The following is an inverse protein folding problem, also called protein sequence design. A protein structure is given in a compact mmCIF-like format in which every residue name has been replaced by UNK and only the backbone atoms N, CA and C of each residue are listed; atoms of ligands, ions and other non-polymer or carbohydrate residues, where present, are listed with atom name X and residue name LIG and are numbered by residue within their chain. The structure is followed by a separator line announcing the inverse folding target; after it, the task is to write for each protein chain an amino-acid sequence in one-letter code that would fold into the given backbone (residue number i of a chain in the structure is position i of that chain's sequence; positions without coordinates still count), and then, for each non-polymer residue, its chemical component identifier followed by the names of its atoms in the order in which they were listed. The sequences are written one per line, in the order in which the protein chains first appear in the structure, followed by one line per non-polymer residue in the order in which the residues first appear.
data_IF_509192634537
#
_entry.id   IF_509192634537
#
_cell.length_a   1.000
_cell.length_b   1.000
_cell.length_c   1.000
_cell.angle_alpha   90.00
_cell.angle_beta   90.00
_cell.angle_gamma   90.00
#
_symmetry.space_group_name_H-M   'P 1'
#
loop_
_entity.id
_entity.type
_entity.pdbx_description
1 polymer ?
#
# COMPACT_ATOMS: atom_id res chain seq x y z
N UNK A 1 10.89 23.64 -51.09
CA UNK A 1 9.75 24.53 -50.76
C UNK A 1 9.80 25.41 -48.91
N UNK A 2 9.55 26.22 -49.46
CA UNK A 2 8.94 27.44 -47.83
C UNK A 2 7.72 26.47 -46.91
N UNK A 3 8.61 26.16 -45.56
CA UNK A 3 7.79 25.79 -45.16
C UNK A 3 6.14 26.58 -44.70
N UNK A 4 4.78 26.22 -44.31
CA UNK A 4 4.22 27.54 -43.79
C UNK A 4 4.34 27.77 -42.76
N UNK A 5 3.38 29.02 -43.01
CA UNK A 5 3.57 29.66 -41.34
C UNK A 5 2.37 28.62 -41.07
N UNK A 6 2.73 28.99 -39.60
CA UNK A 6 1.87 28.10 -38.33
C UNK A 6 1.59 29.26 -37.23
N UNK A 7 0.11 28.99 -36.95
CA UNK A 7 -0.05 29.97 -35.76
C UNK A 7 0.46 29.48 -34.35
N UNK A 8 0.82 30.46 -33.43
CA UNK A 8 1.58 29.64 -32.51
C UNK A 8 0.34 29.58 -31.36
N UNK A 9 -0.75 30.36 -31.62
CA UNK A 9 -2.25 29.81 -30.50
C UNK A 9 -3.03 28.35 -30.79
N UNK A 10 -2.41 27.92 -31.93
CA UNK A 10 -2.89 26.80 -32.33
C UNK A 10 -2.40 25.37 -31.72
N UNK A 11 -2.69 24.05 -31.51
CA UNK A 11 -1.82 22.80 -31.47
C UNK A 11 -1.60 22.37 -32.63
N UNK A 12 -0.42 22.08 -33.78
CA UNK A 12 -0.07 21.68 -34.89
C UNK A 12 0.37 20.29 -34.88
N UNK A 13 0.38 19.18 -35.91
CA UNK A 13 0.43 18.27 -35.87
C UNK A 13 1.34 17.96 -37.29
N UNK A 14 2.99 18.03 -37.25
CA UNK A 14 4.13 18.43 -37.53
C UNK A 14 4.63 16.65 -38.00
N UNK A 15 4.33 16.18 -39.03
CA UNK A 15 5.10 14.54 -39.42
C UNK A 15 5.78 15.47 -40.13
N UNK A 16 7.33 14.52 -40.37
CA UNK A 16 8.20 14.41 -41.58
C UNK A 16 8.69 13.10 -41.97
N UNK A 17 7.71 13.06 -43.35
CA UNK A 17 8.22 11.94 -44.32
C UNK A 17 9.76 11.35 -44.66
N UNK A 18 9.97 10.28 -43.76
CA UNK A 18 11.64 9.94 -43.98
C UNK A 18 11.72 9.55 -45.09
N UNK A 19 11.10 8.36 -45.57
CA UNK A 19 11.73 7.37 -46.77
C UNK A 19 9.78 6.95 -47.18
N UNK A 20 9.91 6.24 -48.94
CA UNK A 20 8.64 5.98 -48.92
C UNK A 20 9.69 4.41 -49.73
N UNK A 21 8.94 3.18 -49.29
CA UNK A 21 9.85 2.00 -49.24
C UNK A 21 8.38 0.45 -49.55
N UNK A 22 8.84 -0.12 -50.59
CA UNK A 22 7.65 -0.91 -51.15
C UNK A 22 8.58 -2.83 -50.38
N UNK A 23 7.95 -3.17 -49.12
CA UNK A 23 8.27 -4.52 -48.45
C UNK A 23 9.14 -5.52 -49.38
N UNK A 24 10.37 -5.76 -49.55
CA UNK A 24 10.22 -6.57 -50.63
C UNK A 24 11.62 -7.89 -50.06
N UNK A 25 12.20 -8.86 -50.13
CA UNK A 25 13.36 -9.23 -49.93
C UNK A 25 14.82 -8.41 -50.16
N UNK A 26 16.01 -8.24 -49.32
CA UNK A 26 16.92 -7.11 -49.63
C UNK A 26 16.72 -6.01 -49.19
N UNK A 27 16.11 -5.64 -48.35
CA UNK A 27 15.99 -4.26 -48.30
C UNK A 27 15.70 -3.81 -47.06
N UNK A 28 16.64 -4.61 -45.72
CA UNK A 28 16.21 -4.51 -44.23
C UNK A 28 17.18 -3.74 -44.13
N UNK A 29 18.43 -2.99 -44.62
CA UNK A 29 19.04 -2.55 -44.14
C UNK A 29 19.25 -0.92 -44.33
N UNK A 30 17.97 -0.49 -45.54
CA UNK A 30 17.52 0.60 -45.94
C UNK A 30 16.10 0.56 -44.49
N UNK A 31 15.28 -0.24 -44.64
CA UNK A 31 14.28 -0.23 -43.36
C UNK A 31 15.01 0.10 -42.30
N UNK A 32 16.09 -0.42 -41.86
CA UNK A 32 16.52 -0.01 -40.70
C UNK A 32 17.32 1.25 -40.66
N UNK A 33 18.01 1.99 -41.28
CA UNK A 33 18.32 3.55 -41.93
C UNK A 33 17.35 4.34 -41.81
N UNK A 34 16.64 3.88 -42.19
CA UNK A 34 14.86 4.94 -42.43
C UNK A 34 14.43 4.85 -41.15
N UNK A 35 13.95 3.95 -40.21
CA UNK A 35 13.55 4.03 -38.84
C UNK A 35 14.82 4.19 -37.93
N UNK A 36 16.02 4.33 -38.02
CA UNK A 36 16.43 4.97 -36.88
C UNK A 36 16.48 6.22 -37.05
N UNK A 37 16.52 6.89 -38.22
CA UNK A 37 16.25 8.68 -39.10
C UNK A 37 14.92 8.63 -38.08
N UNK A 38 14.01 8.26 -38.40
CA UNK A 38 12.59 8.69 -38.10
C UNK A 38 12.65 8.82 -36.65
N UNK A 39 13.21 7.82 -35.89
CA UNK A 39 13.50 7.53 -34.26
C UNK A 39 14.08 8.82 -33.80
N UNK A 40 15.33 8.84 -34.57
CA UNK A 40 16.39 9.96 -34.26
C UNK A 40 15.30 11.68 -34.40
N UNK A 41 14.94 11.85 -35.71
CA UNK A 41 14.21 13.27 -35.36
C UNK A 41 13.02 13.66 -34.86
N UNK A 42 12.06 11.96 -34.04
CA UNK A 42 10.80 12.58 -33.65
C UNK A 42 11.01 12.32 -32.02
N UNK A 43 12.28 12.29 -31.21
CA UNK A 43 12.59 11.85 -29.58
C UNK A 43 12.15 10.34 -29.90
N UNK A 44 12.44 9.58 -30.34
CA UNK A 44 12.38 8.20 -30.24
C UNK A 44 10.83 7.75 -30.80
N UNK A 45 9.64 8.18 -31.36
CA UNK A 45 8.59 7.92 -32.36
C UNK A 45 8.68 7.46 -33.82
N UNK A 46 8.17 6.49 -34.09
CA UNK A 46 8.33 6.25 -35.99
C UNK A 46 7.05 5.88 -36.21
N UNK A 47 6.05 6.41 -37.70
CA UNK A 47 5.00 6.11 -37.82
C UNK A 47 5.18 5.26 -39.15
N UNK A 48 4.43 4.24 -39.36
CA UNK A 48 4.73 3.37 -40.66
C UNK A 48 3.11 3.42 -41.16
N UNK A 49 2.55 4.08 -42.18
CA UNK A 49 1.68 4.10 -43.06
C UNK A 49 1.51 3.35 -43.99
N UNK A 50 0.17 2.43 -44.22
CA UNK A 50 0.57 1.61 -45.76
C UNK A 50 -0.45 2.68 -46.83
N UNK A 51 0.48 2.46 -47.59
CA UNK A 51 -0.29 3.11 -48.66
C UNK A 51 -1.15 2.68 -49.57
N UNK A 52 -1.34 1.35 -49.34
CA UNK A 52 -2.77 0.67 -49.78
C UNK A 52 -4.03 0.96 -49.56
N UNK A 53 -3.64 0.78 -47.63
CA UNK A 53 -5.05 0.81 -46.73
C UNK A 53 -5.23 2.15 -46.21
N UNK A 54 -3.82 2.79 -45.75
CA UNK A 54 -4.12 3.88 -44.90
C UNK A 54 -4.06 3.44 -43.21
N UNK A 55 -3.85 2.19 -43.19
CA UNK A 55 -3.42 1.70 -41.95
C UNK A 55 -2.31 1.89 -41.05
N UNK A 56 -2.11 2.77 -39.89
CA UNK A 56 -1.40 3.34 -39.28
C UNK A 56 -0.54 2.75 -38.36
N UNK A 57 1.29 2.08 -38.07
CA UNK A 57 1.52 1.32 -37.17
C UNK A 57 2.12 2.57 -36.58
N UNK A 58 2.09 2.68 -34.69
CA UNK A 58 3.81 3.72 -34.24
C UNK A 58 4.13 2.49 -33.69
N UNK A 59 5.89 3.04 -34.05
CA UNK A 59 6.77 2.43 -32.95
C UNK A 59 7.42 3.70 -31.85
N UNK A 60 7.49 2.72 -30.89
CA UNK A 60 8.64 4.03 -29.60
C UNK A 60 10.12 2.93 -29.63
N UNK A 61 10.99 3.45 -29.71
CA UNK A 61 12.47 3.22 -28.92
C UNK A 61 12.29 3.42 -27.54
N UNK A 62 11.75 4.05 -27.29
CA UNK A 62 11.21 4.48 -24.83
C UNK A 62 9.81 3.12 -25.20
N UNK A 63 9.33 2.58 -23.86
CA UNK A 63 8.10 2.61 -23.20
C UNK A 63 7.30 3.41 -23.50
N UNK A 64 7.06 4.47 -24.39
CA UNK A 64 6.18 5.38 -24.74
C UNK A 64 4.59 5.01 -24.95
N UNK A 65 3.30 5.32 -24.17
CA UNK A 65 2.19 5.46 -24.98
C UNK A 65 1.90 6.06 -26.30
N UNK A 66 1.59 5.39 -27.53
CA UNK A 66 1.48 5.66 -28.62
C UNK A 66 0.34 6.73 -28.96
N UNK A 67 -0.88 6.61 -28.24
CA UNK A 67 -1.80 7.74 -28.22
C UNK A 67 -1.60 9.18 -27.69
N UNK A 68 -0.61 8.65 -26.16
CA UNK A 68 -1.12 10.13 -25.40
C UNK A 68 0.56 10.55 -25.10
N UNK A 69 1.27 9.58 -25.46
CA UNK A 69 2.85 10.19 -25.24
C UNK A 69 3.82 9.66 -23.77
N UNK A 70 2.58 9.34 -23.05
CA UNK A 70 3.15 9.05 -21.70
C UNK A 70 3.88 7.92 -21.80
N UNK A 71 4.81 8.15 -20.96
CA UNK A 71 7.01 7.59 -20.98
C UNK A 71 6.82 6.87 -19.62
N UNK A 72 7.22 5.67 -19.55
CA UNK A 72 7.34 4.91 -18.36
C UNK A 72 9.32 4.51 -18.58
N UNK A 73 10.12 4.80 -17.66
CA UNK A 73 11.28 4.69 -17.23
C UNK A 73 11.78 3.02 -17.68
N UNK A 74 12.90 2.85 -18.18
CA UNK A 74 13.08 1.35 -17.83
C UNK A 74 12.23 0.23 -17.29
N UNK A 75 11.81 -0.95 -17.56
CA UNK A 75 11.07 -1.84 -16.32
C UNK A 75 12.12 -2.67 -15.26
N UNK A 76 12.16 -1.79 -14.51
CA UNK A 76 13.52 -2.32 -13.94
C UNK A 76 12.91 -2.86 -12.18
N UNK A 77 13.50 -4.03 -11.63
CA UNK A 77 12.79 -4.12 -10.26
C UNK A 77 12.75 -3.32 -9.14
N UNK A 78 13.44 -2.09 -9.17
CA UNK A 78 13.43 -0.91 -8.19
C UNK A 78 12.16 0.12 -8.22
N UNK A 79 11.34 -0.34 -9.48
CA UNK A 79 9.88 0.41 -10.10
C UNK A 79 9.48 -0.05 -9.59
N UNK A 80 9.44 -1.46 -8.82
CA UNK A 80 8.21 -2.28 -8.24
C UNK A 80 8.09 -2.30 -6.36
N UNK A 81 9.34 -1.44 -6.01
CA UNK A 81 9.93 -1.50 -4.63
C UNK A 81 8.85 -0.15 -3.62
N UNK A 82 8.48 -0.32 -2.67
CA UNK A 82 7.48 1.16 -2.59
C UNK A 82 8.82 0.87 -1.44
N UNK A 83 9.98 0.66 -0.98
CA UNK A 83 11.03 1.29 0.17
C UNK A 83 11.87 2.21 -0.75
N UNK A 84 11.38 2.37 -2.51
CA UNK A 84 12.43 2.85 -3.23
C UNK A 84 11.67 4.23 -3.30
N UNK A 85 12.13 5.01 -3.67
CA UNK A 85 11.97 6.55 -4.43
C UNK A 85 11.20 6.14 -5.76
N UNK A 86 11.95 5.49 -6.73
CA UNK A 86 11.69 5.20 -7.86
C UNK A 86 10.37 4.26 -7.90
N UNK A 87 10.05 3.88 -6.68
CA UNK A 87 8.66 2.59 -6.89
C UNK A 87 7.42 3.21 -6.27
N UNK A 88 7.57 4.19 -5.16
CA UNK A 88 6.35 4.49 -3.65
C UNK A 88 5.78 5.44 -4.34
N UNK A 89 4.81 4.82 -3.89
CA UNK A 89 3.55 6.16 -3.81
C UNK A 89 4.19 7.62 -3.99
N UNK A 90 4.13 8.51 -3.98
CA UNK A 90 5.11 10.11 -3.66
C UNK A 90 3.40 10.50 -2.54
N UNK A 91 2.61 10.19 -2.92
CA UNK A 91 1.31 10.62 -1.32
C UNK A 91 1.56 10.22 -0.17
N UNK A 92 1.96 8.86 -0.54
CA UNK A 92 2.19 7.92 1.35
C UNK A 92 3.40 7.74 1.78
N UNK A 93 4.27 7.87 0.70
CA UNK A 93 5.73 6.91 0.49
C UNK A 93 6.04 6.28 0.46
N UNK A 94 5.19 5.13 0.24
CA UNK A 94 5.40 3.54 0.07
C UNK A 94 4.28 3.30 1.19
N UNK A 95 4.01 4.09 2.08
CA UNK A 95 3.17 3.59 3.22
C UNK A 95 1.89 2.51 3.25
N UNK A 96 1.16 3.13 1.92
CA UNK A 96 -0.08 2.39 1.72
C UNK A 96 -1.26 3.08 2.29
N UNK A 97 -1.24 3.90 3.77
CA UNK A 97 -2.06 3.97 4.96
C UNK A 97 -1.79 5.79 4.24
N UNK A 98 -2.64 6.48 4.51
CA UNK A 98 -3.23 7.78 5.04
C UNK A 98 -3.75 7.81 6.57
N UNK A 99 -2.98 8.33 7.20
CA UNK A 99 -3.72 8.68 8.34
C UNK A 99 -4.64 9.96 8.29
N UNK A 100 -5.67 9.72 9.34
CA UNK A 100 -6.71 11.03 9.07
C UNK A 100 -7.25 10.80 10.60
N UNK A 101 -7.70 11.87 11.17
CA UNK A 101 -8.19 12.38 12.15
C UNK A 101 -9.86 11.93 12.04
N UNK A 102 -10.08 10.74 12.61
CA UNK A 102 -12.00 10.31 12.91
C UNK A 102 -12.21 11.12 13.41
N UNK A 103 -13.66 11.28 12.84
CA UNK A 103 -14.54 12.58 13.92
C UNK A 103 -14.89 11.29 14.89
N UNK A 104 -14.80 9.98 14.83
CA UNK A 104 -15.79 9.08 15.98
C UNK A 104 -14.74 8.93 17.22
N UNK A 105 -13.35 9.14 17.07
CA UNK A 105 -12.46 9.21 17.79
C UNK A 105 -12.27 10.64 18.50
N UNK A 106 -12.20 11.29 17.90
CA UNK A 106 -12.42 13.08 18.51
C UNK A 106 -13.77 13.15 19.66
N UNK A 107 -14.98 12.52 19.42
CA UNK A 107 -15.86 12.76 19.74
C UNK A 107 -16.41 10.98 19.75
N UNK A 108 -16.05 10.24 21.19
CA UNK A 108 -16.44 8.85 21.11
C UNK A 108 -17.27 8.55 21.98
N UNK A 109 -18.42 9.24 22.55
CA UNK A 109 -19.09 9.21 23.70
C UNK A 109 -20.25 10.05 22.92
N UNK A 110 -21.45 9.78 22.00
CA UNK A 110 -22.65 10.36 21.20
C UNK A 110 -23.43 10.97 22.41
N UNK A 111 -23.53 10.57 23.98
CA UNK A 111 -24.50 10.64 24.40
C UNK A 111 -23.52 11.60 25.90
N UNK A 112 -22.61 12.42 25.26
CA UNK A 112 -21.55 13.42 26.34
C UNK A 112 -22.73 14.86 25.65
N UNK A 113 -22.65 15.83 26.97
CA UNK A 113 -23.08 17.03 25.94
C UNK A 113 -21.64 18.00 25.63
N UNK A 114 -21.86 19.11 25.06
CA UNK A 114 -20.59 19.65 24.65
C UNK A 114 -19.57 20.48 25.52
N UNK A 115 -20.22 20.90 26.65
CA UNK A 115 -20.53 21.33 27.82
C UNK A 115 -19.48 20.29 28.89
N UNK A 116 -19.53 19.25 29.08
CA UNK A 116 -19.01 17.88 29.81
C UNK A 116 -18.15 17.11 28.97
N UNK A 117 -17.33 17.79 28.09
CA UNK A 117 -16.19 17.33 27.64
C UNK A 117 -16.42 16.16 25.99
N UNK A 118 -17.99 16.83 25.34
CA UNK A 118 -18.04 15.58 24.09
C UNK A 118 -16.94 15.23 23.41
N UNK A 119 -16.35 16.75 22.83
CA UNK A 119 -14.87 16.44 21.69
C UNK A 119 -13.21 16.77 23.00
N UNK A 120 -12.99 15.29 22.69
CA UNK A 120 -12.34 14.70 23.60
C UNK A 120 -11.10 15.42 23.51
N UNK A 121 -10.44 15.83 22.24
CA UNK A 121 -9.18 16.27 21.78
C UNK A 121 -8.74 17.84 22.56
N UNK A 122 -9.98 18.46 22.85
CA UNK A 122 -10.71 20.26 23.74
C UNK A 122 -10.40 19.55 25.25
N UNK A 123 -10.64 18.50 25.72
CA UNK A 123 -11.25 18.27 26.93
C UNK A 123 -9.88 18.58 27.79
N UNK A 124 -9.96 19.24 29.03
CA UNK A 124 -8.53 19.31 30.03
C UNK A 124 -7.32 20.27 29.88
N UNK A 125 -7.92 20.95 28.63
CA UNK A 125 -6.96 22.28 28.25
C UNK A 125 -6.77 22.77 29.14
N UNK A 126 -5.48 23.61 29.68
CA UNK A 126 -5.71 24.34 30.75
C UNK A 126 -5.80 25.77 30.45
N UNK A 127 -6.24 26.03 29.00
CA UNK A 127 -6.98 27.19 28.97
C UNK A 127 -8.24 27.20 28.45
N UNK A 128 -8.79 27.96 29.01
CA UNK A 128 -10.42 28.20 28.91
C UNK A 128 -11.03 28.45 27.16
N UNK A 129 -10.34 28.52 26.23
CA UNK A 129 -10.15 29.09 24.65
C UNK A 129 -11.32 28.09 23.99
N UNK A 130 -10.99 26.72 24.43
CA UNK A 130 -11.47 25.65 23.28
C UNK A 130 -13.18 25.93 24.10
N UNK A 131 -13.12 26.10 25.21
CA UNK A 131 -14.69 25.74 25.88
C UNK A 131 -15.53 27.24 25.32
N UNK A 132 -14.81 28.39 25.55
CA UNK A 132 -15.42 29.56 25.11
C UNK A 132 -15.29 29.36 23.56
N UNK A 133 -14.97 28.93 22.81
CA UNK A 133 -15.03 28.78 20.86
C UNK A 133 -16.56 27.61 21.34
N UNK A 134 -17.04 26.96 22.04
CA UNK A 134 -17.78 25.76 22.06
C UNK A 134 -18.82 26.92 22.32
N UNK A 135 -18.80 27.82 23.26
CA UNK A 135 -20.05 28.46 23.89
C UNK A 135 -20.22 29.55 22.68
N UNK A 136 -19.45 30.17 22.01
CA UNK A 136 -19.69 30.95 20.79
C UNK A 136 -20.51 30.31 20.15
N UNK A 137 -19.97 28.89 19.62
CA UNK A 137 -20.53 28.08 18.00
C UNK A 137 -22.17 27.39 18.88
N UNK A 138 -22.22 27.19 20.32
CA UNK A 138 -23.57 27.13 20.56
C UNK A 138 -24.35 27.88 20.32
N UNK A 139 -24.09 29.42 20.88
CA UNK A 139 -24.90 30.88 20.69
C UNK A 139 -25.04 30.77 19.52
N UNK A 140 -23.81 31.15 18.23
CA UNK A 140 -24.29 31.47 16.96
C UNK A 140 -25.40 30.37 16.12
N UNK A 141 -25.10 29.03 16.53
CA UNK A 141 -26.15 27.90 16.29
C UNK A 141 -27.85 27.62 17.04
N UNK A 142 -27.93 28.59 18.21
CA UNK A 142 -28.59 28.92 19.16
C UNK A 142 -29.41 27.06 20.10
N UNK A 143 -27.76 26.77 19.97
CA UNK A 143 -28.43 25.41 20.68
C UNK A 143 -27.72 25.54 22.06
N UNK A 144 -27.84 24.85 23.06
CA UNK A 144 -27.47 24.55 24.32
C UNK A 144 -25.94 24.01 24.40
N UNK A 145 -25.21 24.30 25.57
CA UNK A 145 -24.13 23.58 25.69
C UNK A 145 -24.11 22.38 26.19
N UNK A 146 -25.95 22.19 26.97
CA UNK A 146 -25.60 21.19 27.81
C UNK A 146 -26.70 20.04 26.77
N UNK A 147 -26.95 20.46 25.78
CA UNK A 147 -27.55 19.08 25.07
C UNK A 147 -26.42 17.87 24.55
N UNK A 148 -26.68 16.66 24.68
CA UNK A 148 -26.07 15.85 23.91
C UNK A 148 -25.28 16.12 22.65
N UNK A 149 -24.20 15.39 21.86
CA UNK A 149 -23.45 15.37 21.00
C UNK A 149 -24.64 14.83 19.94
N UNK A 150 -25.37 13.54 19.96
CA UNK A 150 -26.37 12.95 18.95
C UNK A 150 -27.72 13.83 19.14
N UNK A 151 -27.88 14.38 19.78
CA UNK A 151 -28.97 15.43 19.79
C UNK A 151 -29.21 16.86 19.39
N UNK A 152 -27.54 16.88 19.11
CA UNK A 152 -27.82 18.38 18.32
C UNK A 152 -27.47 17.96 16.93
N UNK A 153 -28.10 19.00 15.91
CA UNK A 153 -28.64 19.10 14.30
C UNK A 153 -27.03 18.72 13.69
N UNK A 154 -27.48 17.69 12.70
CA UNK A 154 -26.18 17.46 11.96
C UNK A 154 -25.85 18.28 11.15
N UNK A 155 -26.41 19.62 10.93
CA UNK A 155 -25.48 20.58 10.49
C UNK A 155 -24.74 21.57 11.41
N UNK A 156 -25.21 21.43 12.54
CA UNK A 156 -24.27 21.39 13.53
C UNK A 156 -23.36 21.08 14.28
N UNK A 157 -23.38 19.34 14.07
CA UNK A 157 -22.08 18.35 14.16
C UNK A 157 -21.07 19.00 13.76
N UNK A 158 -21.48 18.86 11.73
CA UNK A 158 -20.62 19.03 10.65
C UNK A 158 -19.93 20.09 10.70
N UNK A 159 -20.71 21.39 11.02
CA UNK A 159 -19.66 22.65 11.57
C UNK A 159 -18.68 22.65 12.81
N UNK A 160 -19.17 21.90 13.69
CA UNK A 160 -17.98 21.78 14.87
C UNK A 160 -17.18 20.65 14.38
N UNK A 161 -17.19 19.86 13.34
CA UNK A 161 -15.99 19.15 13.32
C UNK A 161 -15.47 19.53 11.76
N UNK A 162 -15.79 20.17 10.67
CA UNK A 162 -15.22 20.25 9.88
C UNK A 162 -15.36 22.00 9.45
N UNK A 163 -15.69 22.80 10.23
CA UNK A 163 -15.78 24.27 10.63
C UNK A 163 -17.02 24.91 9.71
N UNK A 164 -17.52 25.83 9.83
CA UNK A 164 -18.53 26.50 9.08
C UNK A 164 -18.24 27.18 7.24
N UNK A 165 -17.22 26.51 7.23
CA UNK A 165 -17.14 26.77 5.74
C UNK A 165 -17.05 28.18 5.56
N UNK A 166 -17.99 29.31 4.60
CA UNK A 166 -18.09 30.70 4.61
C UNK A 166 -18.62 31.89 5.44
N UNK A 167 -19.31 30.84 6.52
CA UNK A 167 -20.61 31.36 7.43
C UNK A 167 -19.76 32.02 8.72
N UNK A 168 -19.65 33.54 8.64
CA UNK A 168 -18.39 34.19 9.85
C UNK A 168 -19.33 33.94 11.38
N UNK A 169 -18.68 33.70 12.02
CA UNK A 169 -19.00 33.53 13.69
C UNK A 169 -18.50 34.30 14.00
N UNK A 170 -18.78 35.03 15.39
CA UNK A 170 -18.87 35.69 16.64
C UNK A 170 -18.18 34.51 17.43
N UNK A 171 -16.94 34.78 17.74
CA UNK A 171 -16.34 34.21 18.38
C UNK A 171 -15.74 35.26 19.79
N UNK A 172 -16.41 34.89 21.20
CA UNK A 172 -16.14 35.74 22.36
C UNK A 172 -15.26 34.56 22.48
N UNK A 173 -14.10 36.18 23.20
CA UNK A 173 -12.87 35.08 24.03
C UNK A 173 -13.02 36.42 25.59
N UNK A 174 -12.53 35.77 26.59
CA UNK A 174 -12.23 36.38 27.81
C UNK A 174 -11.09 35.30 28.34
N UNK A 175 -9.93 36.43 28.12
CA UNK A 175 -8.48 36.06 29.19
C UNK A 175 -8.20 37.17 29.96
N UNK A 176 -9.22 36.82 31.58
CA UNK A 176 -8.96 37.20 32.48
C UNK A 176 -9.33 38.42 32.98
N UNK A 177 -8.21 39.43 33.16
CA UNK A 177 -8.86 41.36 32.72
C UNK A 177 -9.66 41.45 30.89
N UNK A 178 -9.41 40.94 30.16
CA UNK A 178 -9.72 41.35 28.94
C UNK A 178 -10.74 40.61 28.23
N UNK A 179 -12.23 40.81 27.98
CA UNK A 179 -12.64 40.11 26.59
C UNK A 179 -12.63 41.07 24.84
N UNK A 180 -12.59 40.01 24.34
CA UNK A 180 -12.30 40.48 23.08
C UNK A 180 -13.34 39.41 22.06
N UNK A 181 -13.47 40.06 20.80
CA UNK A 181 -14.13 39.46 20.19
C UNK A 181 -13.90 39.22 18.22
N UNK A 182 -13.99 38.21 17.89
CA UNK A 182 -13.29 38.08 16.48
C UNK A 182 -14.50 37.33 15.48
N UNK A 183 -14.69 37.92 14.26
CA UNK A 183 -15.54 37.69 13.61
C UNK A 183 -14.94 36.90 12.48
N UNK A 184 -14.92 35.36 12.49
CA UNK A 184 -14.31 34.59 11.48
C UNK A 184 -14.88 33.38 11.19
N UNK A 185 -15.17 33.15 9.67
CA UNK A 185 -15.44 31.71 9.70
C UNK A 185 -14.72 30.22 10.59
N UNK A 186 -15.35 29.76 11.43
CA UNK A 186 -14.59 28.63 12.42
C UNK A 186 -14.22 27.44 11.41
N UNK A 187 -12.58 27.26 11.59
CA UNK A 187 -12.24 26.02 10.59
C UNK A 187 -12.26 24.87 11.11
N UNK A 188 -13.29 24.22 12.21
CA UNK A 188 -13.29 22.77 12.68
C UNK A 188 -12.20 22.31 13.38
N UNK A 189 -12.54 21.51 14.82
CA UNK A 189 -11.73 20.70 15.43
C UNK A 189 -10.95 20.07 14.41
N UNK A 190 -11.25 19.10 13.46
CA UNK A 190 -10.85 18.29 12.55
C UNK A 190 -9.63 18.95 12.09
N UNK A 191 -10.08 20.03 11.13
CA UNK A 191 -9.12 21.04 10.99
C UNK A 191 -7.79 21.54 11.79
N UNK A 192 -8.67 21.93 12.98
CA UNK A 192 -7.41 22.63 13.74
C UNK A 192 -6.25 21.28 14.49
N UNK A 193 -7.00 20.22 14.28
CA UNK A 193 -6.00 18.69 14.40
C UNK A 193 -4.54 19.15 13.72
N UNK A 194 -5.55 18.76 12.59
CA UNK A 194 -4.31 18.11 11.33
C UNK A 194 -3.58 19.39 11.44
N UNK A 195 -3.88 20.98 11.34
CA UNK A 195 -3.08 22.02 11.54
C UNK A 195 -1.90 21.85 12.65
N UNK A 196 -2.45 21.83 13.73
CA UNK A 196 -1.55 21.53 14.83
C UNK A 196 -0.88 20.38 14.91
N UNK A 197 -0.85 18.75 14.27
CA UNK A 197 -0.12 17.76 13.84
C UNK A 197 1.20 18.41 13.04
N UNK A 198 0.60 18.97 11.82
CA UNK A 198 1.41 19.45 11.05
C UNK A 198 2.47 20.72 11.44
N UNK A 199 1.79 21.83 12.18
CA UNK A 199 2.63 22.53 12.78
C UNK A 199 3.63 22.14 13.81
N UNK A 200 3.22 21.42 14.54
CA UNK A 200 4.25 21.02 15.89
C UNK A 200 4.85 19.96 15.77
N UNK A 201 6.66 20.68 16.07
CA UNK A 201 7.99 19.65 16.09
C UNK A 201 8.03 18.71 17.45
N UNK A 202 7.20 19.08 18.16
CA UNK A 202 7.30 17.89 19.43
C UNK A 202 6.80 16.75 19.88
N UNK A 203 7.83 15.73 20.13
CA UNK A 203 6.83 14.53 19.87
C UNK A 203 5.70 14.14 20.97
N UNK A 204 5.96 14.84 21.93
CA UNK A 204 4.58 14.23 23.24
C UNK A 204 3.24 14.64 22.60
N UNK A 205 3.12 16.11 21.76
CA UNK A 205 2.13 16.88 21.34
C UNK A 205 1.54 15.96 19.90
N UNK A 206 2.82 15.40 19.20
CA UNK A 206 2.00 15.01 18.12
C UNK A 206 1.80 13.20 18.67
N UNK A 207 2.22 12.67 19.67
CA UNK A 207 1.47 11.26 19.89
C UNK A 207 0.64 11.50 21.07
N UNK A 208 0.13 12.55 21.35
CA UNK A 208 -1.25 12.93 21.52
C UNK A 208 -2.21 13.22 20.85
N UNK A 209 -1.93 13.82 19.90
CA UNK A 209 -2.95 13.86 18.56
C UNK A 209 -3.17 12.70 18.17
N UNK A 210 -2.04 11.80 17.67
CA UNK A 210 -2.49 11.01 16.85
C UNK A 210 -3.03 9.83 17.75
N UNK A 211 -3.53 9.90 18.97
CA UNK A 211 -4.58 9.09 19.51
C UNK A 211 -5.99 9.39 18.94
N UNK A 212 -6.24 10.77 17.81
CA UNK A 212 -7.30 10.84 17.88
C UNK A 212 -7.25 10.48 15.77
N UNK A 213 -6.15 9.89 15.33
CA UNK A 213 -6.38 9.65 14.03
C UNK A 213 -6.55 7.84 13.71
N UNK A 214 -6.99 7.59 12.88
CA UNK A 214 -7.50 6.35 12.17
C UNK A 214 -6.65 6.20 10.51
N UNK A 215 -6.22 5.28 10.57
CA UNK A 215 -5.59 4.56 9.36
C UNK A 215 -6.90 4.74 8.53
N UNK A 216 -6.39 4.52 6.89
CA UNK A 216 -7.32 4.83 6.10
C UNK A 216 -5.86 4.11 4.82
N UNK A 217 -7.14 2.98 3.84
CA UNK A 217 -5.49 3.14 2.20
C UNK A 217 -5.14 4.72 1.85
N UNK A 218 -4.30 4.66 1.38
CA UNK A 218 -3.94 5.70 0.28
C UNK A 218 -5.03 5.83 -0.88
N UNK A 219 -5.75 6.99 -1.39
CA UNK A 219 -6.34 7.29 -1.96
C UNK A 219 -5.61 7.18 -3.24
N UNK A 220 -4.50 7.55 -3.49
CA UNK A 220 -3.54 7.68 -4.78
C UNK A 220 -3.30 6.07 -5.19
N UNK A 221 -3.17 5.44 -4.08
CA UNK A 221 -2.56 3.75 -4.73
C UNK A 221 -3.32 2.89 -4.08
N UNK A 222 -4.35 3.37 -4.02
CA UNK A 222 -5.56 2.75 -3.10
C UNK A 222 -4.55 1.33 -2.51
N UNK A 223 -4.01 1.74 -2.00
CA UNK A 223 -3.12 0.65 -0.79
C UNK A 223 -2.14 0.21 -1.39
N UNK A 224 -1.70 0.43 -2.75
CA UNK A 224 -0.40 -0.75 -3.01
C UNK A 224 0.76 -0.05 -2.94
N UNK A 225 0.22 1.03 -2.38
CA UNK A 225 2.13 1.39 -1.99
C UNK A 225 2.93 1.78 -2.99
N UNK A 226 2.50 1.75 -4.62
CA UNK A 226 3.27 1.88 -5.55
C UNK A 226 2.70 2.96 -6.37
N UNK A 227 3.58 3.51 -7.32
CA UNK A 227 2.98 4.64 -8.33
C UNK A 227 2.37 4.55 -9.34
N UNK A 228 1.43 4.69 -9.60
CA UNK A 228 0.52 4.43 -11.19
C UNK A 228 1.31 3.50 -12.02
N UNK A 229 2.58 3.95 -12.33
CA UNK A 229 3.56 3.57 -13.72
C UNK A 229 3.82 2.37 -13.09
N UNK A 230 3.80 1.68 -12.15
CA UNK A 230 4.48 0.36 -11.51
C UNK A 230 3.33 -0.34 -11.46
N UNK A 231 1.93 0.10 -11.22
CA UNK A 231 0.82 -0.78 -11.03
C UNK A 231 0.29 -0.81 -12.78
N UNK A 232 0.93 -0.05 -13.84
CA UNK A 232 0.50 -0.45 -15.36
C UNK A 232 1.37 -1.64 -15.69
N UNK A 233 1.87 -2.15 -15.36
CA UNK A 233 2.62 -3.68 -15.53
C UNK A 233 1.83 -4.77 -15.09
N UNK A 234 1.73 -5.37 -15.81
CA UNK A 234 0.54 -6.25 -15.75
C UNK A 234 1.30 -7.54 -16.43
N UNK A 235 1.59 -9.02 -15.77
CA UNK A 235 1.43 -10.16 -15.69
C UNK A 235 0.00 -10.94 -15.85
N UNK A 236 -0.16 -11.59 -17.19
CA UNK A 236 -0.97 -12.62 -16.95
C UNK A 236 -2.41 -11.47 -16.58
N UNK A 237 -2.93 -10.23 -16.82
CA UNK A 237 -3.57 -9.74 -16.97
C UNK A 237 -3.60 -9.14 -15.50
N UNK A 238 -3.14 -9.31 -14.01
CA UNK A 238 -2.79 -8.88 -12.97
C UNK A 238 -1.11 -7.75 -12.98
N UNK A 239 -1.64 -6.79 -12.21
CA UNK A 239 -0.13 -6.17 -10.97
C UNK A 239 0.31 -6.77 -10.27
N UNK A 240 1.30 -6.21 -9.78
CA UNK A 240 1.90 -6.51 -8.80
C UNK A 240 1.23 -6.49 -7.19
N UNK A 241 0.15 -5.24 -7.10
CA UNK A 241 -0.30 -4.97 -5.95
C UNK A 241 -1.32 -6.41 -5.83
N UNK A 242 -1.94 -6.23 -6.60
CA UNK A 242 -3.25 -7.55 -6.62
C UNK A 242 -2.75 -8.79 -6.79
N UNK A 243 -1.81 -9.38 -6.93
CA UNK A 243 -1.13 -10.30 -6.67
C UNK A 243 -0.77 -10.79 -5.79
N UNK A 244 -0.39 -9.35 -5.01
CA UNK A 244 0.35 -9.54 -3.73
C UNK A 244 -0.93 -9.57 -2.62
N UNK A 245 -2.15 -8.83 -2.61
CA UNK A 245 -3.17 -9.21 -2.29
C UNK A 245 -3.98 -10.10 -2.62
N UNK A 246 -3.75 -10.90 -3.43
CA UNK A 246 -4.33 -12.64 -3.18
C UNK A 246 -3.93 -13.48 -1.99
N UNK A 247 -4.85 -14.35 -1.06
CA UNK A 247 -4.77 -15.13 -0.33
C UNK A 247 -3.39 -16.34 -1.09
N UNK A 248 -2.68 -16.59 0.13
CA UNK A 248 -1.20 -17.35 -0.25
C UNK A 248 -1.84 -18.54 -1.48
N UNK A 249 -2.96 -19.30 -1.03
CA UNK A 249 -3.21 -20.48 -1.87
C UNK A 249 -3.80 -19.88 -3.48
N UNK A 250 -4.53 -18.96 -3.69
CA UNK A 250 -4.86 -18.28 -4.52
C UNK A 250 -3.64 -17.69 -5.67
N UNK A 251 -2.74 -17.49 -4.46
CA UNK A 251 -1.34 -16.79 -5.65
C UNK A 251 -0.57 -17.59 -5.98
N UNK A 252 -0.21 -18.86 -4.96
CA UNK A 252 0.11 -20.23 -5.53
C UNK A 252 -0.53 -20.48 -6.90
N UNK A 253 -1.43 -20.88 -6.94
CA UNK A 253 -2.56 -21.37 -8.02
C UNK A 253 -2.41 -20.20 -9.15
N UNK A 254 -2.82 -19.37 -8.90
CA UNK A 254 -2.28 -18.05 -10.35
C UNK A 254 -0.77 -18.28 -10.54
N UNK A 255 0.04 -18.37 -9.49
CA UNK A 255 1.38 -18.39 -10.15
C UNK A 255 2.16 -19.48 -10.87
N UNK A 256 1.23 -20.48 -10.48
CA UNK A 256 1.54 -21.85 -11.11
C UNK A 256 1.17 -21.97 -12.93
N UNK A 257 0.05 -21.02 -13.22
CA UNK A 257 -0.65 -21.02 -14.08
C UNK A 257 0.30 -19.57 -15.50
N UNK A 258 0.51 -18.79 -14.39
CA UNK A 258 1.26 -17.86 -15.25
C UNK A 258 2.39 -18.55 -16.81
N UNK A 259 3.28 -19.33 -16.19
CA UNK A 259 4.05 -19.99 -17.62
C UNK A 259 3.27 -20.23 -18.54
N UNK A 260 1.95 -20.83 -18.62
CA UNK A 260 1.42 -21.00 -19.84
C UNK A 260 0.95 -19.93 -20.69
N UNK A 261 0.58 -18.73 -20.06
CA UNK A 261 0.57 -17.51 -20.69
C UNK A 261 1.53 -16.73 -21.22
N UNK A 262 2.93 -17.35 -21.20
CA UNK A 262 4.56 -16.86 -21.41
C UNK A 262 4.41 -17.16 -23.24
N UNK A 263 5.25 -16.24 -23.95
CA UNK A 263 5.47 -16.70 -24.82
C UNK A 263 6.77 -17.58 -24.46
N UNK A 264 7.14 -18.43 -25.27
CA UNK A 264 8.36 -19.36 -25.34
C UNK A 264 9.89 -18.57 -24.52
N UNK A 265 9.88 -17.51 -25.35
CA UNK A 265 11.58 -16.76 -24.91
C UNK A 265 10.99 -15.85 -23.64
N UNK A 266 9.65 -15.09 -23.12
CA UNK A 266 9.70 -15.28 -22.08
C UNK A 266 9.67 -16.40 -20.78
N UNK A 267 9.04 -17.21 -21.17
CA UNK A 267 9.21 -18.45 -20.71
C UNK A 267 10.83 -18.81 -19.76
N UNK A 268 11.47 -18.89 -20.71
CA UNK A 268 12.90 -19.50 -20.55
C UNK A 268 13.42 -18.32 -19.24
N UNK A 269 13.29 -16.77 -19.49
CA UNK A 269 13.87 -16.22 -18.75
C UNK A 269 13.06 -15.94 -17.53
N UNK A 270 11.49 -16.18 -17.41
CA UNK A 270 10.40 -16.61 -16.22
C UNK A 270 11.19 -17.54 -14.96
N UNK A 271 11.34 -18.86 -16.14
CA UNK A 271 11.22 -20.40 -15.25
C UNK A 271 11.78 -20.43 -14.32
N UNK A 272 12.80 -19.96 -14.20
CA UNK A 272 13.90 -19.69 -12.21
C UNK A 272 13.09 -18.97 -11.60
N UNK A 273 12.74 -17.82 -11.78
CA UNK A 273 12.16 -17.03 -10.98
C UNK A 273 10.40 -17.27 -10.95
N UNK A 274 9.74 -17.90 -11.55
CA UNK A 274 8.89 -18.50 -11.03
C UNK A 274 8.76 -19.91 -10.29
N UNK A 275 9.82 -20.72 -10.57
CA UNK A 275 9.75 -21.90 -9.74
C UNK A 275 10.22 -21.17 -8.24
N UNK A 276 10.88 -20.39 -8.09
CA UNK A 276 11.09 -19.84 -6.91
C UNK A 276 10.12 -19.43 -6.20
N UNK A 277 9.30 -18.41 -6.44
CA UNK A 277 8.09 -18.18 -6.18
C UNK A 277 7.03 -19.12 -5.78
N UNK A 278 6.86 -19.91 -6.89
CA UNK A 278 5.85 -21.45 -6.30
C UNK A 278 6.39 -21.52 -5.06
N UNK A 279 7.79 -22.14 -5.49
CA UNK A 279 8.09 -23.04 -4.13
C UNK A 279 8.04 -22.52 -2.80
N UNK A 280 8.54 -21.24 -2.78
CA UNK A 280 8.33 -20.17 -1.46
C UNK A 280 6.56 -20.01 -0.96
N UNK A 281 5.84 -19.74 -1.90
CA UNK A 281 4.50 -19.97 -1.76
C UNK A 281 3.71 -21.44 -1.33
N UNK A 282 4.57 -22.24 -1.84
CA UNK A 282 4.04 -23.63 -1.21
C UNK A 282 4.64 -24.09 0.13
N UNK A 283 5.55 -23.44 0.59
CA UNK A 283 6.00 -23.92 2.25
C UNK A 283 5.35 -22.73 2.52
N UNK A 284 4.71 -21.71 2.64
CA UNK A 284 3.86 -20.74 3.29
C UNK A 284 2.63 -21.76 3.19
N UNK A 285 2.27 -22.26 2.37
CA UNK A 285 0.74 -23.23 2.52
C UNK A 285 1.01 -24.54 3.17
N UNK A 286 2.86 -25.16 3.19
CA UNK A 286 2.57 -26.41 4.10
C UNK A 286 2.71 -25.92 5.54
N UNK A 287 2.74 -24.74 5.66
CA UNK A 287 3.06 -24.59 7.21
C UNK A 287 1.65 -24.02 7.72
N UNK A 288 0.87 -23.70 6.97
CA UNK A 288 -0.56 -23.43 7.03
C UNK A 288 -0.88 -22.04 7.27
N UNK A 289 -0.14 -21.57 6.12
CA UNK A 289 -0.56 -20.28 6.61
C UNK A 289 -1.30 -19.51 5.10
N UNK A 290 -2.05 -20.27 4.51
CA UNK A 290 -2.22 -20.33 2.93
C UNK A 290 -3.44 -19.47 3.15
N UNK A 291 -3.86 -18.87 4.08
CA UNK A 291 -5.20 -17.99 4.45
C UNK A 291 -4.66 -16.31 4.23
N UNK A 292 -3.26 -16.13 4.49
CA UNK A 292 -2.75 -14.69 4.46
C UNK A 292 -2.38 -14.69 3.02
N UNK A 293 -2.30 -12.74 2.76
CA UNK A 293 -1.63 -12.62 2.08
C UNK A 293 -0.59 -12.08 1.61
N UNK A 294 0.28 -11.83 1.04
CA UNK A 294 1.68 -11.26 0.88
C UNK A 294 1.95 -9.73 0.63
N UNK A 295 0.39 -9.10 0.80
CA UNK A 295 0.28 -7.43 1.25
C UNK A 295 0.15 -7.36 2.64
N UNK A 296 -0.04 -8.39 3.65
CA UNK A 296 -0.36 -8.41 5.24
C UNK A 296 0.96 -7.46 5.67
N UNK A 297 0.39 -6.37 6.69
CA UNK A 297 0.71 -5.79 7.73
C UNK A 297 2.16 -7.07 8.62
N UNK A 298 3.23 -7.39 8.51
CA UNK A 298 3.88 -7.65 10.02
C UNK A 298 3.95 -7.37 11.38
N UNK A 299 3.59 -6.39 11.19
CA UNK A 299 3.03 -5.48 12.94
C UNK A 299 1.66 -6.32 13.16
N UNK A 300 0.85 -7.17 12.57
CA UNK A 300 -0.74 -7.23 12.69
C UNK A 300 0.18 -8.88 12.79
N UNK A 301 1.00 -9.63 12.39
CA UNK A 301 0.62 -10.86 12.26
C UNK A 301 0.55 -11.71 14.07
N UNK A 302 0.19 -12.64 14.36
CA UNK A 302 0.41 -13.22 15.47
C UNK A 302 1.66 -14.03 16.08
N UNK A 303 2.10 -14.33 17.20
CA UNK A 303 3.51 -15.13 17.59
C UNK A 303 3.81 -16.21 17.07
N UNK A 304 2.16 -17.39 16.86
CA UNK A 304 3.15 -18.06 15.75
C UNK A 304 2.39 -18.25 14.46
N UNK A 305 1.97 -17.33 13.95
CA UNK A 305 1.87 -16.74 12.33
C UNK A 305 3.37 -16.34 12.30
N UNK A 306 3.86 -15.41 12.66
CA UNK A 306 5.85 -14.64 12.58
C UNK A 306 6.50 -15.99 12.26
N UNK A 307 6.32 -17.04 13.86
CA UNK A 307 7.19 -17.90 13.64
C UNK A 307 6.80 -18.86 12.52
N UNK A 308 6.05 -19.67 12.15
CA UNK A 308 5.70 -20.16 10.99
C UNK A 308 6.25 -19.35 9.56
N UNK A 309 6.49 -18.58 9.56
CA UNK A 309 6.81 -17.58 8.70
C UNK A 309 7.88 -17.57 8.32
N UNK A 310 8.51 -17.77 9.66
CA UNK A 310 10.31 -17.73 9.55
C UNK A 310 10.38 -19.32 9.29
N UNK A 311 10.06 -20.37 9.47
CA UNK A 311 10.12 -21.77 9.74
C UNK A 311 10.36 -22.05 7.67
N UNK A 312 9.17 -21.15 7.41
CA UNK A 312 9.11 -21.53 5.56
C UNK A 312 10.10 -20.79 5.01
N UNK A 313 10.81 -19.94 5.55
CA UNK A 313 11.49 -19.05 5.13
C UNK A 313 13.01 -19.55 5.79
N UNK A 314 13.32 -20.52 6.83
CA UNK A 314 14.02 -21.38 6.64
C UNK A 314 14.16 -22.89 5.49
N UNK A 315 12.88 -23.35 5.52
CA UNK A 315 13.03 -24.35 4.52
C UNK A 315 13.71 -23.76 3.21
N UNK A 316 12.93 -22.87 2.81
CA UNK A 316 13.32 -22.27 1.17
C UNK A 316 14.75 -21.78 1.25
N UNK A 317 15.26 -21.48 2.58
CA UNK A 317 16.89 -21.35 2.17
C UNK A 317 17.56 -22.61 1.79
N UNK A 318 17.27 -23.69 1.88
CA UNK A 318 18.00 -24.88 1.49
C UNK A 318 19.37 -25.28 2.40
N UNK A 319 19.17 -24.81 3.44
CA UNK A 319 20.79 -24.62 4.27
C UNK A 319 20.66 -26.06 4.31
N UNK A 320 21.72 -26.97 4.82
CA UNK A 320 22.13 -28.34 5.40
C UNK A 320 23.43 -28.12 6.65
N UNK A 321 22.95 -28.88 7.52
CA UNK A 321 24.52 -29.24 8.56
C UNK A 321 23.89 -28.09 9.65
N UNK A 322 22.70 -27.60 10.07
CA UNK A 322 22.08 -26.85 10.80
C UNK A 322 21.49 -27.24 11.66
N UNK A 323 21.96 -26.78 12.84
CA UNK A 323 20.88 -27.45 14.10
C UNK A 323 19.77 -26.12 14.38
N UNK A 324 18.53 -26.52 13.92
CA UNK A 324 17.52 -25.38 14.54
C UNK A 324 16.62 -25.79 16.02
N UNK A 325 16.58 -24.60 16.51
CA UNK A 325 15.80 -24.93 17.71
C UNK A 325 14.96 -24.36 17.88
N UNK A 326 13.43 -24.76 17.73
CA UNK A 326 12.09 -24.52 17.73
C UNK A 326 11.67 -24.35 19.33
N UNK A 327 10.71 -23.32 19.62
CA UNK A 327 10.20 -23.17 20.88
C UNK A 327 8.49 -23.09 20.37
N UNK A 328 7.69 -24.40 21.08
CA UNK A 328 6.43 -24.51 20.66
C UNK A 328 6.16 -24.57 19.23
N UNK A 329 6.57 -24.75 18.17
CA UNK A 329 5.69 -24.26 17.13
C UNK A 329 4.24 -25.02 16.88
N UNK A 330 3.69 -25.80 17.43
CA UNK A 330 2.62 -25.85 17.93
C UNK A 330 1.55 -24.79 18.22
N UNK A 331 2.16 -23.99 19.27
CA UNK A 331 1.15 -23.05 19.73
C UNK A 331 0.40 -22.48 18.24
N UNK A 332 -0.77 -22.14 18.60
CA UNK A 332 -2.40 -21.25 18.28
C UNK A 332 -2.48 -22.60 16.61
N UNK A 333 -1.95 -23.46 16.88
CA UNK A 333 -2.74 -23.98 15.71
C UNK A 333 -3.42 -25.13 15.99
N UNK A 334 -4.39 -25.39 14.93
CA UNK A 334 -5.74 -26.30 14.94
C UNK A 334 -5.05 -27.78 14.12
N UNK A 335 -5.33 -28.52 15.47
CA UNK A 335 -4.92 -29.64 15.55
C UNK A 335 -5.23 -30.51 13.63
N UNK A 336 -6.08 -30.28 13.09
CA UNK A 336 -5.52 -30.42 11.62
C UNK A 336 -4.38 -29.93 10.94
N UNK A 337 -3.70 -28.85 11.16
CA UNK A 337 -3.32 -28.39 10.78
C UNK A 337 -1.30 -28.49 11.50
N UNK A 338 -1.74 -28.85 12.84
CA UNK A 338 -0.12 -29.68 13.26
C UNK A 338 -0.06 -30.84 12.89
N UNK A 339 -0.77 -31.65 11.77
CA UNK A 339 0.24 -32.72 11.58
C UNK A 339 1.08 -32.19 10.04
N UNK A 340 0.74 -31.04 9.06
CA UNK A 340 1.58 -30.27 7.90
C UNK A 340 2.90 -29.71 8.44
N UNK A 341 2.50 -29.27 9.57
CA UNK A 341 3.18 -28.88 10.67
C UNK A 341 4.79 -29.98 10.60
N UNK A 342 4.17 -30.88 11.41
CA UNK A 342 4.69 -32.25 11.55
C UNK A 342 5.54 -32.97 10.72
N UNK A 343 5.14 -32.73 9.12
CA UNK A 343 5.72 -33.38 8.02
C UNK A 343 6.52 -32.63 7.77
N UNK A 344 6.42 -30.97 8.13
CA UNK A 344 7.51 -29.97 7.04
C UNK A 344 8.48 -30.08 8.44
N UNK A 345 8.82 -30.37 9.11
CA UNK A 345 10.00 -30.47 10.63
C UNK A 345 10.68 -32.25 9.97
N UNK A 346 9.88 -32.77 9.59
CA UNK A 346 10.37 -34.43 8.91
C UNK A 346 11.31 -33.52 7.57
N UNK A 347 10.71 -32.86 6.98
CA UNK A 347 11.31 -32.78 5.92
C UNK A 347 12.26 -31.60 5.77
N UNK A 348 12.27 -30.80 6.51
CA UNK A 348 13.54 -30.21 7.28
C UNK A 348 14.78 -30.73 7.97
N UNK A 349 14.81 -31.94 8.43
CA UNK A 349 15.59 -33.30 8.76
C UNK A 349 16.17 -33.39 7.95
N UNK A 350 15.19 -34.47 6.83
CA UNK A 350 15.63 -34.84 5.82
C UNK A 350 16.49 -34.22 5.21
N UNK A 351 16.58 -32.79 4.85
CA UNK A 351 17.63 -32.01 4.17
C UNK A 351 19.02 -32.23 5.09
N UNK A 352 19.18 -32.89 5.92
CA UNK A 352 20.58 -33.29 6.15
C UNK A 352 20.54 -32.11 7.46
N UNK A 353 20.01 -31.88 8.58
CA UNK A 353 19.70 -30.58 9.61
C UNK A 353 19.20 -31.43 11.05
N UNK A 354 19.43 -31.04 11.88
CA UNK A 354 19.22 -31.81 12.90
C UNK A 354 17.93 -30.45 13.98
N UNK A 355 16.55 -31.16 13.92
CA UNK A 355 15.53 -30.39 14.43
C UNK A 355 15.25 -30.39 15.88
N UNK A 356 15.62 -29.49 16.87
CA UNK A 356 14.92 -29.56 18.05
C UNK A 356 13.64 -29.10 18.42
N UNK A 357 13.16 -29.67 19.02
CA UNK A 357 11.68 -28.88 19.36
C UNK A 357 11.29 -29.37 20.88
N UNK A 358 11.15 -27.91 21.26
CA UNK A 358 10.37 -27.74 22.79
C UNK A 358 8.99 -28.09 22.47
N UNK A 359 7.89 -29.28 22.74
CA UNK A 359 6.78 -29.38 22.83
C UNK A 359 6.61 -30.21 24.30
N UNK A 360 4.72 -29.85 24.01
CA UNK A 360 3.91 -30.72 24.95
C UNK A 360 3.32 -31.35 24.30
N UNK A 361 2.99 -30.84 22.92
CA UNK A 361 1.75 -31.95 21.97
C UNK A 361 2.04 -33.39 22.10
N UNK A 362 0.80 -34.19 21.83
CA UNK A 362 0.85 -35.48 21.94
C UNK A 362 1.68 -36.60 20.61
N UNK A 363 0.94 -35.59 19.66
CA UNK A 363 1.16 -35.71 18.26
C UNK A 363 2.68 -35.94 17.71
N UNK A 364 3.59 -34.59 18.59
CA UNK A 364 4.73 -34.49 18.07
C UNK A 364 5.70 -35.24 18.96
N UNK A 365 5.54 -35.41 20.06
CA UNK A 365 6.13 -36.51 20.59
C UNK A 365 5.99 -37.96 20.72
N UNK A 366 4.82 -38.10 19.67
CA UNK A 366 4.42 -39.31 19.30
C UNK A 366 5.89 -39.44 17.95
N UNK A 367 5.59 -38.54 16.85
CA UNK A 367 6.20 -38.38 16.09
C UNK A 367 7.90 -38.44 15.88
N UNK A 368 8.74 -38.15 17.02
CA UNK A 368 9.92 -37.65 17.19
C UNK A 368 10.78 -39.11 17.34
N UNK A 369 11.89 -38.61 16.51
CA UNK A 369 12.78 -39.69 16.72
C UNK A 369 13.42 -39.83 17.72
N UNK A 370 13.74 -39.33 18.92
CA UNK A 370 14.68 -39.13 20.21
C UNK A 370 13.93 -37.69 20.96
N UNK A 371 13.21 -38.65 21.99
CA UNK A 371 12.68 -37.91 22.80
C UNK A 371 13.83 -37.49 24.15
N UNK A 372 13.52 -36.23 24.79
CA UNK A 372 14.74 -36.21 26.06
C UNK A 372 13.39 -35.52 26.99
N UNK A 373 13.17 -36.40 27.88
CA UNK A 373 11.98 -35.69 29.35
C UNK A 373 13.01 -35.09 30.24
N UNK A 374 12.53 -33.48 30.67
CA UNK A 374 13.12 -32.61 31.48
C UNK A 374 12.15 -32.38 32.56
N UNK A 375 12.90 -32.90 33.96
CA UNK A 375 11.93 -32.59 34.87
C UNK A 375 12.94 -33.76 36.14
N UNK A 376 12.13 -34.06 37.36
CA UNK A 376 10.71 -33.58 37.71
C UNK A 376 10.07 -32.15 38.72
N UNK A 377 11.18 -31.45 38.50
CA UNK A 377 10.48 -30.08 38.90
C UNK A 377 10.66 -28.74 37.56
N UNK A 378 9.76 -27.92 38.00
CA UNK A 378 10.23 -27.01 36.89
C UNK A 378 11.49 -26.28 37.18
N UNK A 379 11.93 -25.54 36.00
CA UNK A 379 12.98 -24.80 35.59
C UNK A 379 13.08 -23.77 36.94
N UNK A 380 13.79 -23.40 37.68
CA UNK A 380 13.93 -22.23 38.46
C UNK A 380 14.37 -21.00 37.87
#
# INVERSE_FOLDING_TARGET
AEAPKLDKKLKHDIEVVVDRIVVRDGIMQRLADSFETALGLADGIAYAENADGGERTVFSSRFACPVSGFTIEEVEPRLFSFNSPHGACPTCDGLGTESFFDAQLVVPQDDVALKDGAIMPWTGASSPYYDQTLQSLAAHFKVKMTTPWQELPAKVREAILHGTGEEVVTLRYKDGLRAYEVKKPFEGVIANLERRFRETDNPWVREDLSRYQAERPCAACAGHRLKPQSLAVKVAGLHIGEASALAIHRARDWFAQVEETLTPQRRDIARRILREINDRLQFLVDVGLDYLSLARSSTTLSGGESQRIRLASQIGSGLTGVLYVLDEPSIGLHQRDNERLLVTLRRLRDLGNTVLVVEHDEDAIRSADHLVDIGPAAGK
#
